data_IF_216409687391
#
_entry.id   IF_216409687391
#
_cell.length_a   1.000
_cell.length_b   1.000
_cell.length_c   1.000
_cell.angle_alpha   90.00
_cell.angle_beta   90.00
_cell.angle_gamma   90.00
#
_symmetry.space_group_name_H-M   'P 1'
#
loop_
_entity.id
_entity.type
_entity.pdbx_description
1 polymer ?
#
# COMPACT_ATOMS: atom_id res chain seq x y z
N UNK A 1 -49.91 11.90 38.74
CA UNK A 1 -50.08 12.14 37.63
C UNK A 1 -48.21 12.22 37.44
N UNK A 2 -48.02 10.92 37.46
CA UNK A 2 -46.24 10.47 37.14
C UNK A 2 -45.99 10.54 35.63
N UNK A 3 -45.25 11.35 34.97
CA UNK A 3 -44.54 11.12 33.69
C UNK A 3 -43.86 10.11 33.73
N UNK A 4 -43.60 9.46 32.60
CA UNK A 4 -43.10 8.35 32.39
C UNK A 4 -41.76 8.95 31.68
N UNK A 5 -40.76 8.41 32.95
CA UNK A 5 -38.99 8.57 32.73
C UNK A 5 -38.79 7.73 31.71
N UNK A 6 -38.84 8.42 30.40
CA UNK A 6 -38.10 8.00 28.73
C UNK A 6 -36.59 7.86 29.15
N UNK A 7 -36.69 6.21 29.83
CA UNK A 7 -35.20 5.95 29.47
C UNK A 7 -34.64 5.01 27.75
N UNK A 8 -34.83 5.59 27.56
CA UNK A 8 -34.75 5.25 25.80
C UNK A 8 -33.22 5.60 25.74
N UNK A 9 -33.10 4.45 25.82
CA UNK A 9 -31.78 3.88 25.05
C UNK A 9 -31.71 3.70 23.80
N UNK A 10 -30.88 4.61 23.00
CA UNK A 10 -30.79 4.47 21.63
C UNK A 10 -29.03 3.16 21.26
N UNK A 11 -29.77 1.74 20.94
CA UNK A 11 -28.67 1.54 20.41
C UNK A 11 -27.87 1.96 19.11
N UNK A 12 -26.72 2.45 19.04
CA UNK A 12 -25.74 3.19 17.84
C UNK A 12 -24.68 1.93 17.37
N UNK A 13 -25.22 1.62 15.97
CA UNK A 13 -23.56 1.00 15.53
C UNK A 13 -23.31 1.54 14.17
N UNK A 14 -22.36 1.45 14.18
CA UNK A 14 -21.50 2.25 12.80
C UNK A 14 -21.48 0.50 12.17
N UNK A 15 -21.96 0.82 10.85
CA UNK A 15 -21.85 -0.84 9.88
C UNK A 15 -20.94 -0.10 9.33
N UNK A 16 -20.31 -1.16 8.51
CA UNK A 16 -18.84 -0.77 7.63
C UNK A 16 -19.38 -0.61 6.11
N UNK A 17 -18.75 -0.20 5.00
CA UNK A 17 -19.09 0.27 3.83
C UNK A 17 -18.93 -1.42 3.23
N UNK A 18 -20.17 -1.06 2.29
CA UNK A 18 -20.27 -2.82 1.06
C UNK A 18 -20.31 -1.92 0.16
N UNK A 19 -19.01 -2.27 -0.71
CA UNK A 19 -19.00 -2.13 -2.16
C UNK A 19 -19.80 -3.10 -3.15
N UNK A 20 -20.78 -2.71 -3.73
CA UNK A 20 -21.71 -3.40 -4.51
C UNK A 20 -20.93 -3.61 -6.15
N UNK A 21 -20.39 -4.28 -6.71
CA UNK A 21 -19.68 -4.53 -8.32
C UNK A 21 -20.73 -5.25 -9.32
N UNK A 22 -20.73 -5.27 -9.88
CA UNK A 22 -21.28 -6.09 -10.94
C UNK A 22 -20.17 -6.91 -11.11
N UNK A 23 -20.81 -8.61 -11.39
CA UNK A 23 -20.32 -10.05 -11.50
C UNK A 23 -19.28 -9.56 -12.87
N UNK A 24 -18.30 -10.33 -12.21
CA UNK A 24 -16.82 -10.28 -13.34
C UNK A 24 -17.45 -11.37 -14.05
N UNK A 25 -17.35 -11.59 -15.36
CA UNK A 25 -16.97 -12.23 -15.97
C UNK A 25 -16.07 -12.58 -16.83
N UNK A 26 -15.30 -13.64 -16.89
CA UNK A 26 -13.84 -14.07 -17.38
C UNK A 26 -14.11 -14.74 -18.63
N UNK A 27 -13.33 -14.68 -19.41
CA UNK A 27 -13.63 -15.07 -20.89
C UNK A 27 -12.63 -16.09 -21.07
N UNK A 28 -12.18 -16.91 -20.42
CA UNK A 28 -11.34 -17.69 -19.76
C UNK A 28 -10.55 -18.19 -18.50
N UNK A 29 -9.79 -19.58 -18.49
CA UNK A 29 -9.70 -20.06 -16.74
C UNK A 29 -8.20 -19.35 -17.07
N UNK A 30 -7.64 -18.73 -17.92
CA UNK A 30 -6.31 -17.37 -17.28
C UNK A 30 -6.30 -16.32 -16.87
N UNK A 31 -7.38 -15.94 -17.80
CA UNK A 31 -7.93 -14.51 -16.87
C UNK A 31 -8.74 -14.40 -15.33
N UNK A 32 -9.24 -15.90 -15.40
CA UNK A 32 -9.81 -15.80 -13.41
C UNK A 32 -8.61 -16.26 -12.67
N UNK A 33 -7.30 -17.01 -13.21
CA UNK A 33 -6.54 -17.43 -12.60
C UNK A 33 -5.62 -16.28 -12.12
N UNK A 34 -5.39 -15.29 -13.18
CA UNK A 34 -4.62 -14.11 -13.31
C UNK A 34 -5.13 -12.93 -11.67
N UNK A 35 -6.56 -13.03 -11.86
CA UNK A 35 -7.34 -12.24 -11.12
C UNK A 35 -7.20 -12.62 -9.46
N UNK A 36 -7.55 -14.40 -9.32
CA UNK A 36 -7.63 -14.62 -8.12
C UNK A 36 -5.58 -14.45 -7.58
N UNK A 37 -4.81 -14.46 -8.40
CA UNK A 37 -3.11 -14.32 -8.28
C UNK A 37 -3.35 -12.67 -7.71
N UNK A 38 -3.98 -11.67 -8.30
CA UNK A 38 -3.97 -10.64 -8.17
C UNK A 38 -4.31 -9.96 -6.58
N UNK A 39 -5.86 -11.08 -6.12
CA UNK A 39 -6.33 -10.91 -5.32
C UNK A 39 -5.22 -11.18 -3.86
N UNK A 40 -4.64 -12.15 -4.38
CA UNK A 40 -3.54 -12.67 -3.31
C UNK A 40 -2.31 -11.97 -3.15
N UNK A 41 -1.70 -11.17 -4.46
CA UNK A 41 -0.92 -10.24 -4.40
C UNK A 41 -1.17 -9.08 -3.39
N UNK A 42 -2.28 -8.44 -3.69
CA UNK A 42 -2.96 -7.50 -2.69
C UNK A 42 -2.92 -7.90 -1.36
N UNK A 43 -3.72 -9.07 -1.09
CA UNK A 43 -4.31 -9.16 0.79
C UNK A 43 -2.52 -9.51 0.99
N UNK A 44 -1.39 -9.89 0.48
CA UNK A 44 -0.06 -10.08 0.98
C UNK A 44 0.29 -8.69 1.14
N UNK A 45 0.55 -7.83 0.36
CA UNK A 45 1.58 -6.42 0.28
C UNK A 45 0.55 -5.26 0.44
N UNK A 46 -0.18 -4.84 0.26
CA UNK A 46 -1.39 -4.04 1.09
C UNK A 46 -0.99 -3.55 2.26
N UNK A 47 -0.76 -4.34 3.75
CA UNK A 47 -0.30 -3.82 4.87
C UNK A 47 0.81 -3.28 4.63
N UNK A 48 1.58 -3.84 3.46
CA UNK A 48 3.07 -3.59 3.97
C UNK A 48 3.25 -1.80 3.36
N UNK A 49 2.53 -1.56 1.87
CA UNK A 49 2.63 -0.36 1.30
C UNK A 49 1.59 0.65 2.40
N UNK A 50 0.57 0.42 2.84
CA UNK A 50 -0.24 1.32 3.58
C UNK A 50 0.87 1.92 5.06
N UNK A 51 1.62 1.19 5.56
CA UNK A 51 2.87 1.03 6.78
C UNK A 51 4.06 1.81 6.51
N UNK A 52 4.46 1.49 5.23
CA UNK A 52 5.62 2.48 4.49
C UNK A 52 5.15 3.43 4.21
N UNK A 53 3.74 3.98 3.50
CA UNK A 53 3.29 4.81 2.94
C UNK A 53 3.62 5.87 4.56
N UNK A 54 2.47 5.90 5.67
CA UNK A 54 2.35 6.38 6.75
C UNK A 54 3.80 6.23 7.63
N UNK A 55 4.70 5.46 7.51
CA UNK A 55 6.05 5.73 7.88
C UNK A 55 6.20 6.91 6.99
N UNK A 56 7.01 7.42 5.77
CA UNK A 56 6.71 8.03 4.94
C UNK A 56 6.42 9.65 5.52
N UNK A 57 4.86 9.48 5.84
CA UNK A 57 4.39 10.60 6.25
C UNK A 57 4.74 11.45 7.17
N UNK A 58 4.90 10.57 7.97
CA UNK A 58 5.33 11.10 9.33
C UNK A 58 6.51 11.14 9.46
N UNK A 59 7.68 11.02 8.84
CA UNK A 59 9.24 11.00 8.50
C UNK A 59 9.12 12.50 8.02
N UNK A 60 8.59 13.14 6.93
CA UNK A 60 7.77 14.43 6.49
C UNK A 60 8.12 15.28 7.38
N UNK A 61 6.50 14.81 7.95
CA UNK A 61 6.31 15.61 9.51
C UNK A 61 7.30 15.94 10.20
N UNK A 62 8.21 14.95 10.81
CA UNK A 62 8.83 15.14 11.64
C UNK A 62 10.44 16.09 11.31
N UNK A 63 11.19 16.03 9.61
CA UNK A 63 11.90 16.54 8.82
C UNK A 63 11.69 17.30 8.80
N UNK A 64 10.46 18.26 8.67
CA UNK A 64 9.73 19.75 8.41
C UNK A 64 10.47 20.61 9.79
N UNK A 65 10.47 19.77 10.59
CA UNK A 65 10.67 20.53 11.81
C UNK A 65 12.07 20.64 12.11
N UNK A 66 13.48 19.95 11.46
CA UNK A 66 14.42 19.78 11.51
C UNK A 66 15.70 20.75 10.89
N UNK A 67 16.52 20.72 11.74
CA UNK A 67 18.04 21.39 10.39
C UNK A 67 18.35 20.15 10.00
N UNK A 68 19.08 21.40 8.70
CA UNK A 68 19.08 20.42 7.50
C UNK A 68 20.42 19.29 7.99
N UNK A 69 21.37 19.27 8.89
CA UNK A 69 22.53 18.51 9.25
C UNK A 69 21.96 17.09 9.91
N UNK A 70 20.73 17.87 10.98
CA UNK A 70 20.18 16.63 11.33
C UNK A 70 18.93 15.75 10.54
N UNK A 71 18.75 16.23 9.44
CA UNK A 71 17.59 15.74 8.83
C UNK A 71 18.20 14.43 7.93
N UNK A 72 19.75 14.54 8.04
CA UNK A 72 20.26 13.42 7.13
C UNK A 72 20.52 12.40 8.05
N UNK A 73 21.02 13.02 9.20
CA UNK A 73 21.24 11.57 10.05
C UNK A 73 19.91 10.81 10.71
N UNK A 74 18.73 11.28 11.01
CA UNK A 74 17.79 10.93 11.32
C UNK A 74 16.77 9.96 10.35
N UNK A 75 17.14 10.69 8.75
CA UNK A 75 16.58 10.02 7.60
C UNK A 75 17.38 8.43 7.91
N UNK A 76 18.74 8.46 7.92
CA UNK A 76 19.42 6.99 7.62
C UNK A 76 18.96 6.35 8.76
N UNK A 77 18.60 6.80 9.39
CA UNK A 77 18.76 5.82 11.18
C UNK A 77 17.39 5.40 11.07
N UNK A 78 15.92 5.98 10.75
CA UNK A 78 14.29 5.68 10.49
C UNK A 78 14.73 4.78 9.02
N UNK A 79 15.34 4.92 8.11
CA UNK A 79 15.78 4.00 6.75
C UNK A 79 16.22 2.68 7.52
N UNK A 80 17.46 2.62 7.66
CA UNK A 80 17.81 1.47 8.16
C UNK A 80 16.83 0.71 9.50
N UNK A 81 16.46 1.27 10.23
CA UNK A 81 14.99 0.64 10.99
C UNK A 81 14.12 -0.12 10.51
N UNK A 82 13.50 0.68 9.39
CA UNK A 82 12.17 0.27 8.49
C UNK A 82 12.61 -1.27 7.84
N UNK A 83 13.96 -0.97 7.18
CA UNK A 83 14.50 -2.06 6.10
C UNK A 83 14.52 -3.08 7.36
N UNK A 84 15.46 -3.18 8.30
CA UNK A 84 15.34 -3.95 9.18
C UNK A 84 14.28 -5.05 9.47
N UNK A 85 12.92 -4.25 9.94
CA UNK A 85 11.79 -4.97 10.42
C UNK A 85 11.30 -5.39 9.12
N UNK A 86 11.81 -5.25 7.98
CA UNK A 86 10.87 -5.94 6.99
C UNK A 86 11.89 -6.66 5.77
N UNK A 87 12.76 -6.53 6.41
CA UNK A 87 13.80 -7.34 4.99
C UNK A 87 13.75 -9.13 4.99
N UNK A 88 13.19 -9.38 5.98
CA UNK A 88 12.95 -11.06 5.51
C UNK A 88 11.69 -10.88 4.94
N UNK A 89 10.70 -10.06 5.48
CA UNK A 89 9.35 -10.51 4.40
C UNK A 89 9.66 -9.94 3.53
N UNK A 90 10.31 -8.75 3.10
CA UNK A 90 10.76 -8.22 1.33
C UNK A 90 11.56 -9.53 0.30
N UNK A 91 12.07 -10.21 1.05
CA UNK A 91 13.52 -11.47 0.51
C UNK A 91 12.43 -12.21 -0.09
N UNK A 92 11.56 -12.42 1.08
CA UNK A 92 10.29 -13.83 0.80
C UNK A 92 9.74 -13.24 -0.02
N UNK A 93 9.22 -12.17 -1.03
CA UNK A 93 8.16 -11.85 -1.80
C UNK A 93 8.97 -12.39 -3.21
N UNK A 94 8.04 -12.82 -3.89
CA UNK A 94 7.54 -13.40 -5.37
C UNK A 94 8.02 -11.96 -6.21
N UNK A 95 8.47 -12.00 -7.49
CA UNK A 95 8.62 -10.88 -8.57
C UNK A 95 6.90 -9.99 -8.40
N UNK A 96 6.10 -11.15 -8.55
CA UNK A 96 4.90 -10.27 -8.69
C UNK A 96 3.93 -9.56 -7.88
N UNK A 97 4.49 -10.09 -6.54
CA UNK A 97 4.44 -9.51 -5.12
C UNK A 97 5.00 -7.89 -4.62
N UNK A 98 6.53 -8.15 -5.35
CA UNK A 98 7.14 -7.38 -5.11
C UNK A 98 6.52 -6.24 -6.42
N UNK A 99 6.20 -6.14 -7.12
CA UNK A 99 5.33 -5.32 -8.02
C UNK A 99 4.25 -4.36 -7.74
N UNK A 100 3.31 -6.10 -6.79
CA UNK A 100 1.71 -5.18 -6.47
C UNK A 100 2.22 -4.15 -5.32
N UNK A 101 3.19 -4.43 -5.00
CA UNK A 101 3.90 -3.99 -3.42
C UNK A 101 4.04 -2.51 -3.89
N UNK A 102 4.97 -2.36 -5.30
CA UNK A 102 4.95 -0.69 -5.95
C UNK A 102 4.21 0.13 -6.36
N UNK A 103 3.31 -0.66 -6.87
CA UNK A 103 1.56 0.10 -7.21
C UNK A 103 0.82 0.06 -6.25
N UNK A 104 0.47 -0.57 -5.08
CA UNK A 104 0.28 -0.15 -4.12
C UNK A 104 1.06 1.04 -3.38
N UNK A 105 2.18 1.23 -3.32
CA UNK A 105 3.13 2.29 -2.85
C UNK A 105 2.71 3.64 -3.55
N UNK A 106 2.66 3.64 -4.88
CA UNK A 106 2.45 4.98 -5.90
C UNK A 106 0.93 5.22 -5.00
N UNK A 107 0.17 3.89 -5.25
CA UNK A 107 -1.48 4.67 -5.16
C UNK A 107 -1.77 5.54 -3.63
N UNK A 108 -0.58 4.33 -2.46
CA UNK A 108 -1.11 5.22 -0.92
C UNK A 108 -0.42 6.56 -0.71
N UNK A 109 0.99 6.76 -1.56
CA UNK A 109 1.96 7.92 -1.31
C UNK A 109 1.09 9.00 -2.17
N UNK A 110 0.06 8.88 -3.27
CA UNK A 110 0.15 9.90 -4.25
C UNK A 110 1.41 9.98 -5.27
N UNK A 111 2.42 9.57 -5.47
CA UNK A 111 3.94 9.70 -5.84
C UNK A 111 4.22 8.15 -6.46
N UNK A 112 5.06 8.52 -7.78
CA UNK A 112 5.81 7.44 -8.45
C UNK A 112 6.61 6.83 -7.55
N UNK A 113 7.04 5.65 -7.85
CA UNK A 113 7.64 4.18 -7.10
C UNK A 113 9.22 4.54 -7.25
N UNK A 114 9.53 5.92 -8.37
CA UNK A 114 10.81 6.41 -8.65
C UNK A 114 10.77 7.36 -7.66
N UNK A 115 10.24 8.39 -7.36
CA UNK A 115 10.16 9.55 -6.82
C UNK A 115 10.44 8.91 -5.19
N UNK A 116 9.65 7.76 -5.01
CA UNK A 116 9.79 7.30 -3.41
C UNK A 116 11.07 6.74 -3.25
N UNK A 117 11.68 5.89 -4.34
CA UNK A 117 13.12 5.07 -4.58
C UNK A 117 14.45 6.63 -4.15
N UNK A 118 14.14 7.69 -4.90
CA UNK A 118 14.74 8.77 -5.08
C UNK A 118 15.29 9.38 -3.80
N UNK A 119 14.25 8.90 -2.75
CA UNK A 119 14.08 9.74 -1.25
C UNK A 119 14.76 8.75 -0.98
N UNK A 120 15.22 7.65 -0.59
CA UNK A 120 15.44 6.48 -0.09
C UNK A 120 17.29 6.59 -0.59
N UNK A 121 18.51 7.04 -0.29
CA UNK A 121 19.65 7.08 -0.52
C UNK A 121 20.69 6.61 0.06
N UNK A 122 20.44 5.18 0.56
CA UNK A 122 21.18 4.13 1.60
C UNK A 122 21.90 3.45 1.32
N UNK A 123 22.53 2.71 1.41
CA UNK A 123 23.44 1.38 0.51
C UNK A 123 22.68 0.00 0.48
N UNK A 124 21.76 0.17 1.92
CA UNK A 124 21.33 -0.79 1.53
C UNK A 124 19.38 -0.77 0.79
N UNK A 125 19.17 0.95 0.86
CA UNK A 125 18.17 1.09 -0.19
C UNK A 125 18.60 0.32 -1.59
N UNK A 126 20.21 0.72 -1.83
CA UNK A 126 20.49 0.61 -3.22
C UNK A 126 20.42 -0.81 -3.59
N UNK A 127 20.62 -1.55 -2.63
CA UNK A 127 21.10 -3.59 -3.02
C UNK A 127 18.95 -4.19 -3.06
N UNK A 128 18.11 -3.18 -2.19
CA UNK A 128 17.31 -3.84 -2.35
C UNK A 128 16.41 -3.52 -3.78
N UNK A 129 16.76 -1.84 -4.06
CA UNK A 129 16.09 -1.21 -5.08
C UNK A 129 17.05 -1.54 -6.29
N UNK A 130 18.15 -1.87 -6.36
CA UNK A 130 18.69 -2.93 -7.91
C UNK A 130 17.91 -4.14 -7.50
N UNK A 131 17.30 -4.74 -6.83
CA UNK A 131 16.36 -5.97 -7.11
C UNK A 131 15.47 -5.72 -7.53
N UNK A 132 14.66 -4.51 -7.20
CA UNK A 132 13.40 -3.87 -7.13
C UNK A 132 13.45 -3.96 -8.82
N UNK A 133 14.18 -3.08 -9.49
CA UNK A 133 14.85 -2.14 -10.40
C UNK A 133 15.60 -3.60 -11.74
N UNK A 134 15.64 -4.38 -11.06
CA UNK A 134 15.58 -5.66 -11.91
C UNK A 134 14.87 -6.39 -12.56
N UNK A 135 13.90 -6.13 -11.29
CA UNK A 135 12.41 -7.23 -11.49
C UNK A 135 11.08 -6.10 -12.65
N UNK A 136 11.87 -4.84 -12.80
CA UNK A 136 11.09 -3.91 -13.52
C UNK A 136 11.26 -3.34 -14.54
N UNK A 137 12.76 -3.72 -14.95
CA UNK A 137 13.33 -3.15 -16.57
C UNK A 137 12.41 -1.81 -16.90
N UNK A 138 11.63 -1.48 -16.52
CA UNK A 138 10.84 -0.09 -17.06
C UNK A 138 9.56 0.24 -16.92
N UNK A 139 9.06 -0.19 -15.70
CA UNK A 139 7.81 0.23 -15.18
C UNK A 139 7.34 1.28 -14.07
N UNK A 140 8.53 1.89 -13.71
CA UNK A 140 8.82 2.43 -12.50
C UNK A 140 8.29 3.66 -12.19
N UNK A 141 8.40 3.64 -13.87
CA UNK A 141 7.67 5.86 -14.28
C UNK A 141 6.39 5.60 -14.50
N UNK A 142 5.59 4.66 -14.78
CA UNK A 142 3.83 4.48 -14.60
C UNK A 142 3.08 4.86 -13.55
N UNK A 143 2.62 5.61 -13.57
CA UNK A 143 1.64 6.41 -12.38
C UNK A 143 0.53 5.44 -12.48
N UNK A 144 0.01 5.04 -11.13
CA UNK A 144 -0.91 4.27 -10.34
C UNK A 144 -2.35 4.90 -10.97
N UNK A 145 -3.13 4.58 -12.28
CA UNK A 145 -4.49 4.69 -12.57
C UNK A 145 -5.63 4.08 -12.32
N UNK A 146 -6.34 4.66 -11.15
CA UNK A 146 -7.41 3.90 -10.54
C UNK A 146 -8.55 3.71 -11.47
N UNK A 147 -9.08 4.46 -12.80
CA UNK A 147 -10.21 4.36 -13.63
C UNK A 147 -10.01 3.82 -14.71
N UNK A 148 -8.54 3.65 -15.41
CA UNK A 148 -8.15 2.89 -16.30
C UNK A 148 -7.62 1.44 -16.22
N UNK A 149 -6.07 2.03 -16.38
CA UNK A 149 -5.51 0.48 -16.36
C UNK A 149 -5.83 -0.36 -15.53
N UNK A 150 -5.63 0.43 -14.00
CA UNK A 150 -5.10 -0.06 -12.84
C UNK A 150 -6.95 -0.70 -11.92
N UNK A 151 -7.98 -0.44 -12.69
CA UNK A 151 -9.51 -0.24 -12.56
C UNK A 151 -9.59 -1.76 -11.78
N UNK A 152 -9.57 -2.95 -11.89
CA UNK A 152 -9.73 -3.92 -11.54
C UNK A 152 -8.87 -4.43 -10.19
N UNK A 153 -7.36 -3.44 -10.24
CA UNK A 153 -6.56 -3.64 -8.93
C UNK A 153 -7.35 -2.82 -7.91
N UNK A 154 -7.57 -1.97 -8.55
CA UNK A 154 -8.57 -0.86 -7.46
C UNK A 154 -9.88 -1.35 -7.08
N UNK A 155 -10.74 -2.18 -7.91
CA UNK A 155 -11.81 -3.01 -6.92
C UNK A 155 -11.46 -3.77 -6.27
N UNK A 156 -10.26 -5.21 -6.53
CA UNK A 156 -9.81 -5.68 -5.69
C UNK A 156 -9.47 -5.48 -4.79
N UNK A 157 -8.69 -4.01 -4.63
CA UNK A 157 -7.83 -3.38 -3.08
C UNK A 157 -9.59 -3.26 -2.23
N UNK A 158 -10.36 -2.02 -3.41
CA UNK A 158 -11.60 -2.00 -2.55
C UNK A 158 -12.11 -2.64 -1.69
N UNK A 159 -12.35 -3.91 -2.25
CA UNK A 159 -13.08 -5.19 -1.41
C UNK A 159 -12.12 -6.08 -0.63
N UNK A 160 -10.65 -6.05 -0.51
CA UNK A 160 -10.05 -6.80 0.60
C UNK A 160 -9.90 -5.33 1.43
N UNK A 161 -9.77 -4.47 1.59
CA UNK A 161 -10.18 -3.12 2.30
C UNK A 161 -11.13 -3.33 3.17
N UNK A 162 -12.25 -3.37 2.82
CA UNK A 162 -13.71 -3.48 3.33
C UNK A 162 -13.71 -5.52 3.56
N UNK A 163 -13.06 -6.30 3.67
CA UNK A 163 -12.67 -7.72 4.27
C UNK A 163 -14.15 -8.42 3.67
N UNK A 164 -14.50 -8.02 1.95
CA UNK A 164 -15.07 -8.46 1.41
C UNK A 164 -14.42 -9.53 0.01
N UNK A 165 -13.45 -9.95 -0.13
CA UNK A 165 -12.28 -10.84 -0.34
C UNK A 165 -11.32 -11.37 0.61
#
# INVERSE_FOLDING_TARGET
MSEPEENDTLYYAMLHEVYVYAPLKFKNKRQERFYWKTVRDVKKTLPYAKRISQAIVEAEDTLAKMEPKEKRQWWKKREKELFKEYEKDFRDMTASQGRMLMLLLDRESKRTSYELIATFKSKFAADFWQFIAKLFKNDLKEEYDANDKDRITERIITLVENDQL
#
